data_IF_916763018758
#
_entry.id   IF_916763018758
#
_cell.length_a   1.000
_cell.length_b   1.000
_cell.length_c   1.000
_cell.angle_alpha   90.00
_cell.angle_beta   90.00
_cell.angle_gamma   90.00
#
_symmetry.space_group_name_H-M   'P 1'
#
loop_
_entity.id
_entity.type
_entity.pdbx_description
1 polymer ?
#
# COMPACT_ATOMS: atom_id res chain seq x y z
N UNK A 1 -6.33 14.92 -12.34
CA UNK A 1 -6.39 15.18 -11.34
C UNK A 1 -5.71 14.29 -10.10
N UNK A 2 -4.83 14.32 -9.44
CA UNK A 2 -4.44 13.29 -8.85
C UNK A 2 -5.50 13.04 -7.44
N UNK A 3 -5.31 11.50 -7.70
CA UNK A 3 -6.91 11.36 -6.03
C UNK A 3 -5.68 10.49 -5.14
N UNK A 4 -5.43 11.25 -3.61
CA UNK A 4 -5.20 10.97 -2.70
C UNK A 4 -5.13 10.01 -1.93
N UNK A 5 -4.74 8.96 -1.38
CA UNK A 5 -5.04 8.06 -0.67
C UNK A 5 -4.13 7.96 0.51
N UNK A 6 -4.78 7.40 1.69
CA UNK A 6 -4.27 7.22 2.67
C UNK A 6 -3.69 5.66 3.19
N UNK A 7 -2.78 5.34 3.26
CA UNK A 7 -2.42 3.85 3.38
C UNK A 7 -1.52 3.62 4.79
N UNK A 8 -2.12 2.42 5.05
CA UNK A 8 -1.51 1.93 6.53
C UNK A 8 -0.98 0.74 6.36
N UNK A 9 -0.06 0.04 6.15
CA UNK A 9 0.63 -1.22 6.06
C UNK A 9 1.45 -1.78 6.82
N UNK A 10 1.63 -3.10 7.01
CA UNK A 10 2.57 -3.51 7.45
C UNK A 10 3.87 -4.20 6.49
N UNK A 11 4.81 -4.03 6.88
CA UNK A 11 6.12 -4.82 6.34
C UNK A 11 6.64 -6.06 7.21
N UNK A 12 6.71 -7.38 6.40
CA UNK A 12 7.71 -8.11 7.21
C UNK A 12 8.41 -8.47 6.56
N UNK A 13 10.04 -8.37 6.75
CA UNK A 13 11.39 -8.80 6.23
C UNK A 13 11.47 -9.60 6.62
N UNK A 14 11.60 -10.66 6.18
CA UNK A 14 11.67 -12.17 5.83
C UNK A 14 12.51 -12.53 7.01
N UNK A 15 12.38 -13.18 7.50
CA UNK A 15 13.48 -13.89 8.57
C UNK A 15 13.26 -13.12 9.95
N UNK A 16 12.61 -11.91 10.34
CA UNK A 16 12.52 -11.71 11.75
C UNK A 16 11.14 -11.29 11.97
N UNK A 17 10.20 -11.57 13.41
CA UNK A 17 9.33 -11.65 13.29
C UNK A 17 8.51 -10.12 13.76
N UNK A 18 9.54 -8.96 13.27
CA UNK A 18 9.38 -7.66 13.78
C UNK A 18 8.89 -7.25 12.23
N UNK A 19 7.77 -6.94 12.33
CA UNK A 19 6.70 -6.60 11.75
C UNK A 19 6.64 -4.77 11.91
N UNK A 20 7.15 -4.16 10.78
CA UNK A 20 7.49 -2.77 11.40
C UNK A 20 6.09 -1.99 10.46
N UNK A 21 5.41 -1.18 11.31
CA UNK A 21 3.99 -0.66 10.59
C UNK A 21 4.38 0.56 10.17
N UNK A 22 4.11 0.95 8.77
CA UNK A 22 4.09 1.84 8.19
C UNK A 22 2.43 2.78 7.69
N UNK A 23 2.59 4.31 7.91
CA UNK A 23 1.86 4.88 7.46
C UNK A 23 2.15 6.11 6.17
N UNK A 24 1.24 6.22 5.47
CA UNK A 24 1.59 7.38 4.15
C UNK A 24 0.64 7.48 3.24
N UNK A 25 0.95 9.17 2.69
CA UNK A 25 0.10 9.36 1.84
C UNK A 25 0.45 8.76 0.25
N UNK A 26 -0.48 7.77 -0.60
CA UNK A 26 0.33 7.61 -2.13
C UNK A 26 -1.10 8.23 -2.78
N UNK A 27 0.19 8.88 -3.54
CA UNK A 27 -0.95 9.71 -5.18
C UNK A 27 -0.88 9.27 -6.20
N UNK A 28 -2.20 8.46 -6.46
CA UNK A 28 -2.24 8.08 -7.98
C UNK A 28 -2.92 9.03 -8.18
N UNK A 29 -1.99 8.67 -10.02
CA UNK A 29 -2.49 9.35 -10.92
C UNK A 29 -3.05 8.64 -12.24
N UNK A 30 -4.08 8.47 -11.73
CA UNK A 30 -5.22 7.68 -12.69
C UNK A 30 -6.62 8.76 -12.93
N UNK A 31 -5.79 8.90 -14.83
CA UNK A 31 -7.11 8.59 -15.22
C UNK A 31 -8.68 8.01 -15.54
N UNK A 32 -8.30 7.03 -14.50
CA UNK A 32 -9.67 6.08 -13.68
C UNK A 32 -9.62 6.14 -12.42
N UNK A 33 -10.90 6.66 -11.82
CA UNK A 33 -11.13 6.32 -10.38
C UNK A 33 -11.79 5.10 -10.09
N UNK A 34 -11.11 4.00 -10.82
CA UNK A 34 -11.18 2.40 -10.37
C UNK A 34 -10.91 2.44 -8.60
N UNK A 35 -11.57 1.66 -8.09
CA UNK A 35 -11.04 1.24 -6.35
C UNK A 35 -10.36 0.10 -7.01
N UNK A 36 -9.04 0.45 -6.39
CA UNK A 36 -7.85 -0.60 -6.09
C UNK A 36 -8.60 -1.34 -4.77
N UNK A 37 -8.28 -2.86 -5.57
CA UNK A 37 -8.58 -3.87 -4.60
C UNK A 37 -7.10 -3.72 -3.66
N UNK A 38 -7.67 -4.01 -2.45
CA UNK A 38 -6.46 -4.20 -1.18
C UNK A 38 -5.05 -5.19 -1.39
N UNK A 39 -5.24 -6.57 -2.71
CA UNK A 39 -4.09 -7.14 -3.17
C UNK A 39 -3.44 -5.84 -4.27
N UNK A 40 -4.38 -5.54 -4.98
CA UNK A 40 -3.44 -4.50 -6.23
C UNK A 40 -2.66 -3.51 -5.53
N UNK A 41 -3.37 -2.90 -4.44
CA UNK A 41 -2.50 -2.03 -3.39
C UNK A 41 -1.27 -2.73 -2.92
N UNK A 42 -1.18 -3.30 -1.96
CA UNK A 42 -0.32 -4.54 -1.71
C UNK A 42 0.97 -4.60 -2.73
N UNK A 43 0.35 -4.95 -3.97
CA UNK A 43 1.94 -5.36 -4.88
C UNK A 43 2.25 -4.42 -5.17
N UNK A 44 1.16 -2.89 -4.97
CA UNK A 44 1.47 -1.37 -6.08
C UNK A 44 2.89 -1.14 -4.58
N UNK A 45 2.77 -1.29 -3.32
CA UNK A 45 3.53 -0.78 -2.41
C UNK A 45 5.02 -1.84 -2.03
N UNK A 46 4.45 -3.56 -2.53
CA UNK A 46 5.39 -3.82 -2.55
C UNK A 46 6.60 -4.26 -3.44
N UNK A 47 6.17 -3.76 -4.85
CA UNK A 47 6.74 -3.19 -6.10
C UNK A 47 7.86 -1.52 -5.44
N UNK A 48 7.41 -0.69 -4.78
CA UNK A 48 7.23 0.19 -4.67
C UNK A 48 8.87 0.04 -3.13
N UNK A 49 8.91 -0.66 -2.73
CA UNK A 49 9.87 -1.13 -1.97
C UNK A 49 10.63 -2.12 -2.22
N UNK A 50 10.39 -2.54 -3.17
CA UNK A 50 11.26 -3.96 -3.69
C UNK A 50 11.19 -5.32 -2.77
N UNK A 51 9.66 -5.52 -2.44
CA UNK A 51 9.31 -6.47 -1.70
C UNK A 51 8.29 -7.57 -2.32
N UNK A 52 8.23 -8.66 -1.35
CA UNK A 52 7.10 -9.49 -2.21
C UNK A 52 5.83 -9.09 -1.80
N UNK A 53 4.52 -9.19 -2.40
CA UNK A 53 3.47 -8.87 -1.94
C UNK A 53 3.01 -9.63 -1.13
N UNK A 54 3.37 -10.66 -0.45
CA UNK A 54 3.19 -11.58 0.61
C UNK A 54 4.09 -10.86 2.04
N UNK A 55 4.71 -10.26 2.13
CA UNK A 55 5.86 -9.51 2.79
C UNK A 55 4.89 -8.08 3.33
N UNK A 56 3.87 -7.52 2.81
CA UNK A 56 3.18 -6.05 2.75
C UNK A 56 1.55 -6.43 2.96
N UNK A 57 1.04 -6.23 4.17
CA UNK A 57 -0.29 -6.05 4.42
C UNK A 57 -0.66 -5.02 4.77
N UNK A 58 -1.54 -4.37 4.24
CA UNK A 58 -2.60 -3.50 4.02
C UNK A 58 -3.78 -3.38 4.98
N UNK A 59 -3.33 -2.91 6.07
CA UNK A 59 -4.27 -2.59 7.18
C UNK A 59 -5.77 -1.70 6.78
N UNK A 60 -5.23 -0.54 6.20
CA UNK A 60 -6.07 0.72 5.87
C UNK A 60 -5.79 1.17 4.32
N UNK A 61 -6.77 1.25 3.82
CA UNK A 61 -6.85 1.99 2.49
C UNK A 61 -7.71 3.25 2.21
N UNK A 62 -7.94 3.87 2.38
CA UNK A 62 -8.59 4.98 2.79
C UNK A 62 -8.61 6.18 1.36
N UNK A 63 -9.41 6.61 1.09
CA UNK A 63 -9.72 7.77 -0.29
C UNK A 63 -9.52 9.20 0.60
N UNK A 64 -8.52 10.30 0.23
CA UNK A 64 -9.04 11.33 0.88
C UNK A 64 -9.40 12.56 0.23
N UNK A 65 -10.19 12.93 0.71
CA UNK A 65 -10.90 13.68 0.09
C UNK A 65 -10.64 15.40 -0.42
#
# INVERSE_FOLDING_TARGET
MATKYYTRFLMQKGGNSATDEYSGVVEIQASTQQLLDTKEVEAMLAKSFHLDSEQVEVLNWSRLH
#
